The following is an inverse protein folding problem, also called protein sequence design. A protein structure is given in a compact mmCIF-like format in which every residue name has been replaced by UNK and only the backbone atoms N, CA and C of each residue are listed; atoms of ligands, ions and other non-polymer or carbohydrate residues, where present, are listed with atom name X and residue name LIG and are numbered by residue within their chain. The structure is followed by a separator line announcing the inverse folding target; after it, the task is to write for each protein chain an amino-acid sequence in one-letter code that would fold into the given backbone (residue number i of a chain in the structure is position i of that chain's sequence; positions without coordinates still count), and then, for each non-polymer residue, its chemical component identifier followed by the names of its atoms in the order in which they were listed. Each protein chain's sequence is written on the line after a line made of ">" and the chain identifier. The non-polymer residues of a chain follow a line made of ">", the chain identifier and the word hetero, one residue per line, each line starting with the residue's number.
data_IF_796425398284
#
_entry.id   IF_796425398284
#
_cell.length_a   1.000
_cell.length_b   1.000
_cell.length_c   1.000
_cell.angle_alpha   90.00
_cell.angle_beta   90.00
_cell.angle_gamma   90.00
#
_symmetry.space_group_name_H-M   'P 1'
#
loop_
_entity.id
_entity.type
_entity.pdbx_description
1 polymer ?
#
# COMPACT_ATOMS: atom_id res chain seq x y z
N UNK A 1 -1.71 -11.81 2.34
CA UNK A 1 -1.42 -10.68 2.13
C UNK A 1 -0.07 -9.96 3.01
N UNK A 2 0.80 -9.18 2.31
CA UNK A 2 2.50 -8.61 2.73
C UNK A 2 2.32 -8.54 4.38
N UNK A 3 1.19 -8.51 5.22
CA UNK A 3 1.51 -8.11 6.41
C UNK A 3 1.66 -9.86 7.22
N UNK A 4 1.45 -10.82 6.24
CA UNK A 4 1.90 -12.68 7.35
C UNK A 4 3.81 -12.82 6.96
N UNK A 5 3.60 -13.49 7.59
CA UNK A 5 5.02 -14.13 7.15
C UNK A 5 4.23 -14.90 5.75
N UNK A 6 5.78 -15.00 4.44
CA UNK A 6 5.67 -15.25 3.20
C UNK A 6 7.01 -15.96 3.33
N UNK A 7 7.19 -17.30 3.19
CA UNK A 7 8.31 -17.82 3.16
C UNK A 7 8.57 -17.78 1.02
N UNK A 8 9.54 -16.86 1.06
CA UNK A 8 9.81 -16.14 -0.33
C UNK A 8 10.76 -17.36 -1.16
N UNK A 9 11.40 -18.15 -0.62
CA UNK A 9 12.23 -19.52 -1.03
C UNK A 9 11.60 -20.49 -2.19
N UNK A 10 9.95 -20.53 -1.40
CA UNK A 10 9.08 -21.34 -2.07
C UNK A 10 8.61 -20.74 -3.04
N UNK A 11 8.73 -19.66 -3.43
CA UNK A 11 8.56 -18.89 -4.61
C UNK A 11 9.55 -18.86 -6.07
N UNK A 12 10.60 -19.73 -5.60
CA UNK A 12 11.67 -19.62 -6.95
C UNK A 12 11.17 -20.37 -8.44
N UNK A 13 11.08 -19.63 -9.37
CA UNK A 13 10.53 -20.00 -10.63
C UNK A 13 9.36 -19.70 -10.59
N UNK A 14 8.45 -19.57 -9.07
CA UNK A 14 6.74 -19.68 -9.81
C UNK A 14 6.82 -17.80 -10.45
N UNK A 15 5.47 -17.82 -10.84
CA UNK A 15 4.76 -16.49 -11.46
C UNK A 15 4.18 -16.09 -10.18
N UNK A 16 4.20 -14.68 -10.02
CA UNK A 16 3.72 -14.19 -8.35
C UNK A 16 2.86 -12.90 -9.29
N UNK A 17 1.63 -12.69 -8.69
CA UNK A 17 1.01 -11.30 -8.55
C UNK A 17 1.26 -10.82 -7.40
N UNK A 18 1.39 -9.47 -7.28
CA UNK A 18 1.47 -8.62 -6.52
C UNK A 18 0.81 -7.40 -6.58
N UNK A 19 -0.85 -7.30 -5.14
CA UNK A 19 -1.67 -6.73 -5.70
C UNK A 19 -1.36 -4.77 -4.79
N UNK A 20 -1.50 -4.29 -5.38
CA UNK A 20 -1.30 -2.86 -4.77
C UNK A 20 0.22 -2.34 -5.25
N UNK A 21 0.31 -0.90 -4.86
CA UNK A 21 1.30 -0.76 -5.46
C UNK A 21 1.83 0.62 -4.45
N UNK A 22 2.11 0.26 -3.35
CA UNK A 22 2.35 0.94 -2.01
C UNK A 22 4.02 0.36 -1.83
N UNK A 23 4.21 1.47 -0.42
CA UNK A 23 5.42 0.69 -0.47
C UNK A 23 6.08 -1.27 0.31
N UNK A 24 4.67 -1.44 0.68
CA UNK A 24 4.86 -2.60 1.67
C UNK A 24 4.71 -4.04 0.49
N UNK A 25 3.77 -3.25 -0.58
CA UNK A 25 3.62 -3.76 -1.96
C UNK A 25 5.27 -4.09 -2.93
N UNK A 26 5.58 -3.06 -2.75
CA UNK A 26 7.17 -2.95 -3.40
C UNK A 26 7.80 -3.77 -2.89
N UNK A 27 8.02 -3.52 -1.51
CA UNK A 27 9.38 -4.19 -0.95
C UNK A 27 9.13 -6.02 -0.67
N UNK A 28 7.85 -6.57 -1.13
CA UNK A 28 7.14 -7.95 -0.97
C UNK A 28 7.45 -8.00 -2.30
N UNK A 29 7.36 -7.33 -3.41
CA UNK A 29 8.15 -7.85 -4.45
C UNK A 29 9.14 -8.23 -5.10
N UNK A 30 10.03 -7.29 -4.45
CA UNK A 30 11.54 -6.86 -4.44
C UNK A 30 11.95 -8.09 -3.93
N UNK A 31 11.52 -9.06 -2.58
CA UNK A 31 11.78 -9.80 -1.64
C UNK A 31 11.46 -11.04 -2.74
N UNK A 32 10.24 -11.08 -3.39
CA UNK A 32 9.78 -12.31 -4.41
C UNK A 32 10.55 -12.44 -5.23
N UNK A 33 11.46 -10.93 -6.27
CA UNK A 33 12.21 -11.32 -7.47
C UNK A 33 13.70 -11.87 -6.94
N UNK A 34 14.08 -11.04 -5.89
CA UNK A 34 15.13 -11.84 -5.39
C UNK A 34 15.63 -13.14 -4.87
N UNK A 35 14.47 -14.15 -4.54
CA UNK A 35 14.35 -15.03 -4.17
C UNK A 35 14.20 -16.14 -5.53
N UNK A 36 13.69 -15.35 -7.03
CA UNK A 36 14.00 -15.80 -8.16
C UNK A 36 12.61 -15.73 -8.91
N UNK A 37 11.58 -15.52 -8.02
CA UNK A 37 9.91 -15.19 -8.84
C UNK A 37 10.03 -14.58 -10.03
N UNK A 38 8.82 -14.93 -10.80
CA UNK A 38 8.86 -13.38 -11.75
C UNK A 38 7.56 -13.15 -11.74
N UNK A 39 7.74 -11.79 -11.24
CA UNK A 39 6.68 -10.73 -10.79
C UNK A 39 5.83 -9.61 -11.47
N UNK A 40 4.31 -10.09 -11.52
CA UNK A 40 4.15 -9.02 -11.91
C UNK A 40 3.03 -8.09 -10.93
N UNK A 41 3.29 -7.06 -11.23
CA UNK A 41 2.69 -5.85 -10.20
C UNK A 41 1.43 -4.87 -10.38
N UNK A 42 0.68 -5.21 -10.23
CA UNK A 42 -1.09 -4.66 -10.44
C UNK A 42 -0.90 -3.22 -9.74
N UNK A 43 -1.22 -2.39 -10.36
CA UNK A 43 -1.26 -0.56 -10.27
C UNK A 43 -2.23 -0.05 -10.23
N UNK A 44 -3.90 -0.02 -9.84
CA UNK A 44 -5.07 0.18 -10.40
C UNK A 44 -5.38 1.71 -10.58
N UNK A 45 -3.88 2.65 -9.71
CA UNK A 45 -3.85 3.97 -10.95
C UNK A 45 -3.23 4.01 -12.21
N UNK A 46 -3.63 4.88 -12.86
CA UNK A 46 -2.86 5.09 -14.39
C UNK A 46 -1.12 5.65 -14.27
N UNK A 47 -0.95 5.83 -12.64
CA UNK A 47 0.30 6.54 -12.76
C UNK A 47 0.86 6.15 -11.55
N UNK A 48 2.05 5.63 -11.86
CA UNK A 48 2.68 4.95 -9.82
C UNK A 48 3.37 6.69 -9.57
N UNK A 49 3.64 6.28 -8.16
CA UNK A 49 3.50 7.25 -7.58
C UNK A 49 4.91 7.13 -6.63
N UNK A 50 6.14 7.42 -7.16
CA UNK A 50 7.41 7.04 -6.89
C UNK A 50 7.81 8.79 -5.57
N UNK A 51 7.69 8.07 -4.57
CA UNK A 51 7.67 9.47 -3.60
C UNK A 51 7.61 8.79 -2.01
N UNK A 52 8.83 9.60 -1.32
CA UNK A 52 9.12 9.35 0.47
C UNK A 52 8.13 10.12 0.66
N UNK A 53 6.42 9.43 1.47
CA UNK A 53 5.65 10.15 1.37
C UNK A 53 5.95 11.11 3.21
N UNK A 54 6.44 10.18 3.97
CA UNK A 54 7.08 10.74 5.15
C UNK A 54 7.99 11.00 5.52
N UNK A 55 8.64 11.92 4.65
CA UNK A 55 10.07 12.27 4.48
C UNK A 55 10.20 13.56 5.48
N UNK A 56 9.04 14.44 5.18
CA UNK A 56 8.47 15.61 5.89
C UNK A 56 8.74 15.33 7.09
N UNK A 57 7.89 14.03 7.44
CA UNK A 57 7.73 14.07 8.70
C UNK A 57 9.26 13.69 9.79
N UNK A 58 10.28 13.47 9.12
CA UNK A 58 11.40 13.11 9.72
C UNK A 58 11.80 14.67 10.33
N UNK A 59 11.12 15.55 9.57
CA UNK A 59 12.54 16.76 10.24
C UNK A 59 12.18 17.04 11.58
N UNK A 60 13.19 17.25 12.33
CA UNK A 60 12.30 17.70 13.77
C UNK A 60 11.67 18.96 14.32
N UNK A 61 11.70 19.81 13.20
CA UNK A 61 10.59 21.35 13.38
C UNK A 61 9.29 21.01 13.23
N UNK A 62 9.22 19.98 11.99
CA UNK A 62 7.60 19.29 11.70
C UNK A 62 6.84 18.47 13.04
N UNK A 63 7.96 17.58 13.58
CA UNK A 63 7.55 16.83 14.40
C UNK A 63 7.00 17.92 15.82
N UNK A 64 8.06 19.03 16.26
CA UNK A 64 7.92 19.86 17.44
C UNK A 64 7.11 20.80 17.50
N UNK A 65 6.50 21.40 16.28
CA UNK A 65 5.72 22.63 16.13
C UNK A 65 4.53 22.34 14.82
N UNK A 66 4.22 20.84 14.72
CA UNK A 66 2.68 20.95 14.43
C UNK A 66 1.58 20.73 15.35
N UNK A 67 1.80 21.09 16.56
CA UNK A 67 1.02 21.29 17.75
C UNK A 67 0.81 22.91 17.52
N UNK A 68 1.64 23.68 17.34
CA UNK A 68 1.72 24.84 17.19
C UNK A 68 0.69 25.37 16.00
N UNK A 69 0.43 24.72 15.28
CA UNK A 69 -0.08 24.98 14.05
C UNK A 69 -1.82 25.10 14.62
N UNK A 70 -2.97 26.15 13.86
CA UNK A 70 -3.82 26.01 14.04
C UNK A 70 -4.96 24.34 13.19
N UNK A 71 -6.08 24.20 13.62
CA UNK A 71 -6.72 22.80 13.12
C UNK A 71 -6.93 22.33 11.68
N UNK A 72 -6.88 23.80 11.20
CA UNK A 72 -7.18 23.69 9.94
C UNK A 72 -6.00 23.56 9.13
N UNK A 73 -4.90 24.10 9.16
CA UNK A 73 -3.61 23.92 8.57
C UNK A 73 -2.94 22.60 9.69
N UNK A 74 -2.91 22.00 10.52
CA UNK A 74 -2.87 21.05 10.46
C UNK A 74 -4.04 19.71 9.97
N UNK A 75 -4.93 19.92 9.23
CA UNK A 75 -6.00 19.10 9.31
C UNK A 75 -5.21 19.18 7.18
N UNK A 76 -5.21 20.62 6.59
CA UNK A 76 -4.70 20.30 5.46
C UNK A 76 -3.30 19.50 5.05
N UNK A 77 -2.65 19.78 6.63
CA UNK A 77 -0.62 18.93 6.15
C UNK A 77 -0.68 17.70 5.89
N UNK A 78 -1.78 17.17 7.09
CA UNK A 78 -1.82 16.05 7.13
C UNK A 78 -2.56 14.91 5.97
N UNK A 79 -4.04 15.40 5.88
CA UNK A 79 -4.20 15.33 4.46
C UNK A 79 -3.66 15.41 2.95
N UNK A 80 -2.57 15.93 3.02
CA UNK A 80 -1.61 16.15 1.92
C UNK A 80 -1.02 15.30 1.94
N UNK A 81 0.27 14.71 2.90
CA UNK A 81 1.27 13.28 3.50
C UNK A 81 0.12 12.03 3.16
N UNK A 82 -0.84 12.37 4.08
CA UNK A 82 -2.16 10.66 4.05
C UNK A 82 -2.21 10.65 2.38
N UNK A 83 -2.51 11.14 1.84
CA UNK A 83 -2.75 11.40 0.31
C UNK A 83 -1.89 10.71 -0.85
N UNK A 84 -0.65 10.46 -0.48
CA UNK A 84 0.52 10.10 -0.74
C UNK A 84 0.75 8.25 -0.23
N UNK A 85 0.20 8.36 0.63
CA UNK A 85 0.05 6.74 1.18
C UNK A 85 0.45 5.23 0.43
N UNK A 86 0.40 5.40 -0.72
CA UNK A 86 0.08 4.72 -2.11
C UNK A 86 1.65 4.97 -2.91
N UNK A 87 2.58 5.86 -2.23
CA UNK A 87 3.37 5.99 -2.76
C UNK A 87 5.46 4.93 -2.46
N UNK A 88 5.78 4.62 -3.60
CA UNK A 88 6.87 3.72 -3.11
C UNK A 88 8.05 4.83 -3.30
N UNK A 89 8.98 4.44 -2.21
CA UNK A 89 10.42 4.81 -2.43
C UNK A 89 11.25 5.03 -3.47
N UNK A 90 11.87 6.43 -3.93
CA UNK A 90 12.65 6.17 -5.55
C UNK A 90 13.67 4.87 -5.46
N UNK A 91 14.22 4.49 -4.44
CA UNK A 91 15.58 3.59 -3.70
C UNK A 91 14.40 2.07 -4.18
N UNK A 92 13.55 1.70 -4.17
CA UNK A 92 12.67 0.31 -3.88
C UNK A 92 12.30 0.10 -5.23
N UNK A 93 12.06 1.47 -5.88
CA UNK A 93 11.68 1.90 -7.08
C UNK A 93 12.66 1.24 -8.06
N UNK A 94 13.67 1.79 -8.24
CA UNK A 94 14.97 1.67 -8.63
C UNK A 94 15.12 -0.11 -8.95
N UNK A 95 15.46 -0.42 -7.41
CA UNK A 95 15.84 -1.95 -7.20
C UNK A 95 14.82 -2.93 -7.75
N UNK A 96 13.19 -2.66 -8.02
CA UNK A 96 12.62 -3.07 -8.63
C UNK A 96 12.53 -3.15 -10.37
N UNK A 97 12.89 -2.05 -11.10
CA UNK A 97 12.75 -1.85 -12.78
C UNK A 97 14.32 -2.29 -12.57
N UNK A 98 15.57 -3.17 -11.88
CA UNK A 98 16.91 -3.36 -12.46
C UNK A 98 16.25 -5.05 -12.36
N UNK A 99 15.32 -5.44 -12.30
CA UNK A 99 14.48 -6.73 -12.60
C UNK A 99 14.18 -7.33 -14.07
N UNK A 100 14.75 -8.08 -14.03
CA UNK A 100 14.16 -8.38 -16.02
C UNK A 100 13.29 -9.20 -15.94
N UNK A 101 12.74 -10.09 -14.97
CA UNK A 101 11.90 -10.81 -14.33
C UNK A 101 11.01 -9.70 -13.29
N UNK A 102 10.66 -8.11 -13.38
CA UNK A 102 9.81 -7.68 -13.31
C UNK A 102 8.50 -6.92 -14.28
N UNK A 103 7.02 -7.01 -14.03
CA UNK A 103 6.61 -6.40 -14.79
C UNK A 103 5.06 -5.47 -13.97
N UNK A 104 5.36 -4.13 -14.24
CA UNK A 104 4.33 -2.99 -13.61
C UNK A 104 3.09 -3.25 -14.33
N UNK A 105 2.07 -2.89 -14.19
CA UNK A 105 0.83 -3.16 -14.52
C UNK A 105 0.12 -2.46 -14.24
N UNK A 106 0.33 -0.51 -14.78
CA UNK A 106 -0.84 0.37 -14.03
C UNK A 106 -1.94 0.44 -15.10
N UNK A 107 -3.22 1.09 -14.24
CA UNK A 107 -4.66 1.05 -15.00
C UNK A 107 -4.98 0.16 -14.58
N UNK A 108 -4.45 -0.92 -13.96
CA UNK A 108 -4.38 -2.41 -13.75
C UNK A 108 -5.50 -2.53 -12.30
N UNK A 109 -6.73 -2.79 -12.31
CA UNK A 109 -7.52 -3.17 -11.12
C UNK A 109 -7.92 -4.74 -11.08
N UNK A 110 -8.04 -5.66 -9.55
CA UNK A 110 -8.45 -7.12 -9.65
C UNK A 110 -10.11 -6.41 -9.65
N UNK A 111 -10.64 -7.77 -9.95
CA UNK A 111 -12.21 -7.61 -10.59
C UNK A 111 -12.37 -9.06 -9.37
N UNK A 112 -12.03 -9.66 -9.91
CA UNK A 112 -12.06 -11.08 -9.10
C UNK A 112 -10.73 -11.74 -9.21
N UNK A 113 -10.85 -13.09 -7.97
CA UNK A 113 -9.65 -13.98 -7.53
C UNK A 113 -10.51 -15.35 -7.77
N UNK A 114 -10.10 -16.50 -8.04
CA UNK A 114 -10.30 -17.58 -7.74
C UNK A 114 -9.34 -18.43 -7.80
N UNK A 115 -8.95 -19.29 -6.72
CA UNK A 115 -8.07 -20.25 -6.33
C UNK A 115 -8.29 -21.61 -6.96
N UNK A 116 -7.59 -22.46 -7.40
CA UNK A 116 -7.85 -24.13 -7.77
C UNK A 116 -6.36 -24.84 -7.43
N UNK A 117 -6.23 -25.92 -7.48
CA UNK A 117 -5.14 -26.87 -7.86
C UNK A 117 -4.11 -26.28 -9.11
N UNK A 118 -4.65 -25.87 -9.88
CA UNK A 118 -3.42 -25.24 -10.58
C UNK A 118 -2.90 -23.72 -10.42
N UNK A 119 -3.73 -23.38 -9.75
CA UNK A 119 -2.91 -21.67 -9.19
C UNK A 119 -3.97 -20.97 -9.07
N UNK A 120 -3.74 -19.39 -9.40
CA UNK A 120 -4.74 -18.31 -9.35
C UNK A 120 -5.02 -18.04 -10.37
N UNK A 121 -6.52 -17.84 -10.92
CA UNK A 121 -6.91 -17.05 -11.62
C UNK A 121 -7.56 -15.78 -11.18
N UNK A 122 -6.99 -14.52 -12.15
CA UNK A 122 -6.94 -12.99 -11.54
C UNK A 122 -7.63 -12.98 -13.14
N UNK A 123 -8.97 -12.01 -12.40
CA UNK A 123 -10.06 -11.57 -13.77
C UNK A 123 -9.33 -9.71 -12.96
N UNK A 124 -9.41 -8.75 -14.44
CA UNK A 124 -8.70 -7.98 -14.01
C UNK A 124 -9.39 -6.85 -14.83
N UNK A 125 -9.40 -5.68 -14.57
CA UNK A 125 -9.33 -4.55 -15.92
C UNK A 125 -8.80 -4.43 -17.17
N UNK A 126 -7.59 -5.04 -17.16
CA UNK A 126 -7.10 -5.28 -18.40
C UNK A 126 -6.67 -6.87 -18.80
N UNK A 127 -7.81 -7.86 -18.44
CA UNK A 127 -7.80 -9.27 -19.04
C UNK A 127 -7.63 -10.02 -17.48
N UNK A 128 -7.46 -10.83 -18.46
CA UNK A 128 -7.47 -12.69 -17.21
C UNK A 128 -5.73 -12.66 -16.97
N UNK A 129 -5.56 -13.09 -15.86
CA UNK A 129 -4.13 -13.04 -15.53
C UNK A 129 -4.02 -14.57 -15.08
N UNK A 130 -2.86 -15.98 -15.29
CA UNK A 130 -3.11 -16.81 -14.19
C UNK A 130 -1.77 -17.03 -13.49
N UNK A 131 -1.72 -17.28 -12.24
CA UNK A 131 -0.35 -16.94 -11.65
C UNK A 131 -0.31 -18.30 -10.19
N UNK A 132 0.89 -18.40 -9.79
CA UNK A 132 1.33 -19.74 -8.97
C UNK A 132 0.71 -19.08 -7.82
N UNK A 133 0.91 -17.88 -7.46
CA UNK A 133 0.74 -17.24 -5.93
C UNK A 133 0.42 -15.77 -6.07
N UNK A 134 -0.10 -15.26 -5.06
CA UNK A 134 -1.01 -14.19 -5.17
C UNK A 134 -0.39 -13.20 -3.61
N UNK A 135 0.22 -11.98 -3.72
CA UNK A 135 0.68 -11.32 -2.38
C UNK A 135 -0.50 -9.87 -2.27
N UNK A 136 -1.06 -10.12 -1.69
CA UNK A 136 -2.02 -8.46 -1.21
C UNK A 136 -1.29 -7.75 -0.25
N UNK A 137 -1.24 -6.76 -1.42
CA UNK A 137 -0.16 -5.30 -0.66
C UNK A 137 -1.64 -4.19 -1.02
N UNK A 138 -2.76 -4.25 -0.54
CA UNK A 138 -3.50 -3.60 -0.27
C UNK A 138 -4.06 -2.12 0.34
N UNK A 139 -2.64 -2.39 1.31
CA UNK A 139 -2.98 -1.53 2.26
C UNK A 139 -3.70 -1.89 3.71
N UNK A 140 -3.62 -1.46 4.88
CA UNK A 140 -4.25 -1.57 6.33
C UNK A 140 -5.51 -0.47 6.26
N UNK A 141 -6.61 -1.59 6.60
CA UNK A 141 -7.96 -0.85 7.08
C UNK A 141 -6.95 -0.67 8.42
N UNK A 142 -7.51 1.25 9.06
CA UNK A 142 -7.56 1.56 10.80
C UNK A 142 -8.34 1.31 11.52
N UNK A 143 -8.91 0.55 11.26
CA UNK A 143 -10.27 0.53 12.58
C UNK A 143 -10.25 -0.88 14.25
N UNK A 144 -10.23 0.65 15.21
CA UNK A 144 -9.78 0.24 16.30
C UNK A 144 -10.68 -0.94 16.67
N UNK A 145 -12.21 -0.86 16.92
CA UNK A 145 -12.80 -1.81 16.71
C UNK A 145 -13.12 -3.04 16.45
N UNK A 146 -12.28 -3.17 15.51
CA UNK A 146 -11.41 -4.76 14.44
C UNK A 146 -10.59 -5.06 14.89
N UNK A 147 -9.19 -4.51 15.88
CA UNK A 147 -8.30 -4.81 16.60
C UNK A 147 -8.72 -5.33 18.37
N UNK A 148 -8.82 -6.72 18.47
CA UNK A 148 -8.89 -7.46 19.88
C UNK A 148 -8.30 -6.47 21.17
N UNK A 149 -7.19 -6.19 20.78
CA UNK A 149 -6.29 -4.88 21.93
C UNK A 149 -6.81 -3.71 22.02
N UNK A 150 -7.24 -3.29 20.98
CA UNK A 150 -7.94 -1.83 21.19
C UNK A 150 -9.46 -1.63 20.98
N UNK A 151 -10.05 -2.55 20.88
CA UNK A 151 -11.86 -3.26 20.87
C UNK A 151 -12.52 -2.52 22.06
N UNK A 152 -11.94 -2.66 23.26
CA UNK A 152 -12.78 -2.05 24.23
C UNK A 152 -12.39 -0.73 24.93
N UNK A 153 -11.26 0.08 23.94
CA UNK A 153 -10.78 1.28 24.31
C UNK A 153 -11.53 2.32 23.16
N UNK A 154 -12.02 1.34 21.88
CA UNK A 154 -12.11 2.16 21.07
C UNK A 154 -13.12 3.91 20.54
N UNK A 155 -14.46 3.13 21.79
CA UNK A 155 -15.05 4.22 21.95
C UNK A 155 -14.83 5.25 22.69
N UNK A 156 -13.13 5.17 23.73
CA UNK A 156 -12.78 6.27 24.47
C UNK A 156 -11.63 6.75 23.33
N UNK A 157 -10.82 5.92 22.27
CA UNK A 157 -10.26 6.92 21.73
C UNK A 157 -10.97 8.03 20.87
N UNK A 158 -10.02 9.46 20.92
CA UNK A 158 -10.51 10.72 20.45
C UNK A 158 -9.73 10.69 19.33
N UNK A 159 -10.07 10.78 18.24
CA UNK A 159 -9.43 10.55 16.46
C UNK A 159 -9.63 12.19 16.36
N UNK A 160 -9.56 12.65 15.40
CA UNK A 160 -9.37 13.88 14.70
C UNK A 160 -10.95 14.23 14.36
N UNK A 161 -11.87 13.37 13.96
CA UNK A 161 -13.59 13.36 13.70
C UNK A 161 -14.44 14.21 14.81
N UNK A 162 -13.39 13.89 16.16
CA UNK A 162 -14.20 14.33 17.37
C UNK A 162 -14.04 15.66 17.56
N UNK A 163 -12.91 16.27 16.96
CA UNK A 163 -12.54 17.62 17.46
C UNK A 163 -12.54 18.42 16.61
N UNK A 164 -12.43 18.24 15.12
CA UNK A 164 -12.26 19.45 13.77
C UNK A 164 -13.47 19.10 12.60
N UNK A 165 -13.94 19.44 12.02
CA UNK A 165 -14.70 19.40 10.93
C UNK A 165 -14.04 19.91 9.76
N UNK A 166 -13.77 19.36 8.93
CA UNK A 166 -12.86 20.53 7.54
C UNK A 166 -13.84 21.43 6.77
N UNK A 167 -13.34 22.18 6.22
CA UNK A 167 -14.27 22.99 5.58
C UNK A 167 -14.81 21.84 4.30
N UNK A 168 -16.08 22.67 3.77
CA UNK A 168 -17.06 21.46 2.50
C UNK A 168 -15.73 21.51 1.53
N UNK A 169 -15.58 20.27 1.00
CA UNK A 169 -14.64 19.99 -0.26
C UNK A 169 -13.29 19.96 0.26
N UNK A 170 -12.61 19.56 1.46
CA UNK A 170 -11.87 19.23 2.16
C UNK A 170 -11.65 18.43 3.27
N UNK A 171 -12.64 17.67 2.67
CA UNK A 171 -13.11 16.06 3.54
C UNK A 171 -12.37 15.10 2.65
N UNK A 172 -11.76 14.46 3.96
CA UNK A 172 -10.64 13.04 3.31
C UNK A 172 -11.44 11.87 3.34
N UNK A 173 -12.19 11.16 2.19
CA UNK A 173 -12.67 10.06 2.21
C UNK A 173 -11.67 8.86 2.57
#
# INVERSE_FOLDING_TARGET
>A
HCAQSIDFVTLRGRDVVVIGAGASAADSAVAALQYGARVRMLCRRPELQVVQPYRWLTFAGFLRHLSDLDDLSRWRFMSRILGLREGIPPDTYERLMGFDNFALMTGTALESAVADVSGVRLTTTAGVLNTDFVISGTGIDIDFAARPELRRLAHTVRTWAHAFTPPSGEENE
#
